data_IF_525836853782
#
_entry.id   IF_525836853782
#
_cell.length_a   1.000
_cell.length_b   1.000
_cell.length_c   1.000
_cell.angle_alpha   90.00
_cell.angle_beta   90.00
_cell.angle_gamma   90.00
#
_symmetry.space_group_name_H-M   'P 1'
#
loop_
_entity.id
_entity.type
_entity.pdbx_description
1 polymer ?
#
# COMPACT_ATOMS: atom_id res chain seq x y z
N UNK A 1 8.15 0.42 7.20
CA UNK A 1 9.69 0.30 7.46
C UNK A 1 10.43 1.79 7.45
N UNK A 2 10.89 1.68 9.05
CA UNK A 2 11.41 2.97 9.31
C UNK A 2 12.79 3.08 8.74
N UNK A 3 13.10 4.05 7.57
CA UNK A 3 14.43 4.02 7.08
C UNK A 3 14.98 4.91 7.36
N UNK A 4 14.38 6.22 8.15
CA UNK A 4 15.26 7.04 8.95
C UNK A 4 14.89 7.14 10.60
N UNK A 5 16.27 7.88 11.15
CA UNK A 5 15.15 8.85 12.79
C UNK A 5 14.24 9.65 12.45
N UNK A 6 13.83 10.80 11.17
CA UNK A 6 13.03 11.35 11.33
C UNK A 6 11.61 10.82 10.77
N UNK A 7 11.84 9.86 9.93
CA UNK A 7 10.52 8.66 10.09
C UNK A 7 9.77 8.04 11.02
N UNK A 8 10.84 7.60 12.08
CA UNK A 8 10.40 7.54 13.47
C UNK A 8 9.57 8.18 14.63
N UNK A 9 10.43 9.81 14.63
CA UNK A 9 10.13 10.61 15.05
C UNK A 9 8.68 11.31 14.71
N UNK A 10 8.34 11.73 12.74
CA UNK A 10 7.52 12.08 12.65
C UNK A 10 5.68 11.03 12.84
N UNK A 11 6.61 9.88 12.25
CA UNK A 11 5.65 8.42 11.99
C UNK A 11 4.70 8.12 13.69
N UNK A 12 5.66 7.72 14.36
CA UNK A 12 5.84 7.27 15.63
C UNK A 12 5.59 8.38 17.12
N UNK A 13 6.52 9.31 17.41
CA UNK A 13 5.87 10.76 18.29
C UNK A 13 5.03 11.15 17.61
N UNK A 14 4.65 11.58 16.63
CA UNK A 14 4.06 12.65 15.95
C UNK A 14 2.40 11.81 15.85
N UNK A 15 2.37 10.46 16.03
CA UNK A 15 1.34 9.90 15.86
C UNK A 15 0.90 9.52 17.33
N UNK A 16 1.75 9.25 18.31
CA UNK A 16 1.33 9.03 19.07
C UNK A 16 0.80 10.20 19.97
N UNK A 17 0.99 11.19 19.64
CA UNK A 17 1.00 13.23 20.15
C UNK A 17 -0.26 12.67 19.10
N UNK A 18 -0.57 12.80 18.06
CA UNK A 18 -1.78 12.73 17.45
C UNK A 18 -3.23 11.77 17.59
N UNK A 19 -2.81 10.72 18.39
CA UNK A 19 -4.30 10.15 19.08
C UNK A 19 -4.33 10.30 20.43
N UNK A 20 -3.48 10.69 21.10
CA UNK A 20 -3.23 11.98 22.71
C UNK A 20 -4.20 12.62 22.45
N UNK A 21 -4.00 13.77 21.18
CA UNK A 21 -4.86 14.86 21.14
C UNK A 21 -6.37 14.91 20.91
N UNK A 22 -6.62 13.46 19.62
CA UNK A 22 -7.78 12.92 19.77
C UNK A 22 -8.61 12.44 20.91
N UNK A 23 -7.76 11.66 21.50
CA UNK A 23 -8.44 11.30 22.43
C UNK A 23 -9.01 12.54 23.62
N UNK A 24 -7.88 13.66 23.90
CA UNK A 24 -8.67 14.90 25.01
C UNK A 24 -8.99 15.37 24.41
N UNK A 25 -9.10 15.78 23.18
CA UNK A 25 -10.25 16.59 22.72
C UNK A 25 -11.28 15.81 22.30
N UNK A 26 -11.67 15.10 22.06
CA UNK A 26 -12.64 14.47 22.27
C UNK A 26 -13.16 14.35 23.63
N UNK A 27 -12.81 14.26 24.18
CA UNK A 27 -12.84 13.92 25.45
C UNK A 27 -13.75 15.18 26.35
N UNK A 28 -12.67 16.36 26.09
CA UNK A 28 -12.92 17.62 26.31
C UNK A 28 -14.07 18.34 25.74
N UNK A 29 -14.28 17.82 24.54
CA UNK A 29 -15.67 18.57 23.78
C UNK A 29 -17.51 17.66 24.32
N UNK A 30 -16.53 16.42 24.79
CA UNK A 30 -17.92 15.77 25.48
C UNK A 30 -18.94 16.53 27.03
N UNK A 31 -17.28 16.67 27.50
CA UNK A 31 -17.43 16.53 28.73
C UNK A 31 -17.92 18.63 29.32
N UNK A 32 -17.38 19.56 28.50
CA UNK A 32 -17.16 20.48 29.05
C UNK A 32 -17.79 21.52 27.82
N UNK A 33 -18.45 20.85 26.39
CA UNK A 33 -19.13 21.36 25.58
C UNK A 33 -17.96 21.82 24.56
N UNK A 34 -18.51 22.53 23.19
CA UNK A 34 -17.91 23.45 22.23
C UNK A 34 -16.62 24.52 22.65
N UNK A 35 -15.38 24.13 23.01
CA UNK A 35 -14.42 25.10 23.32
C UNK A 35 -13.85 25.23 22.34
N UNK A 36 -13.35 26.12 21.64
CA UNK A 36 -12.71 26.53 20.28
C UNK A 36 -11.23 25.57 20.61
N UNK A 37 -10.51 26.25 21.69
CA UNK A 37 -9.20 25.63 21.55
C UNK A 37 -9.47 23.38 21.26
N UNK A 38 -10.80 22.93 21.90
CA UNK A 38 -10.53 21.39 21.87
C UNK A 38 -11.30 21.08 20.24
N UNK A 39 -12.22 21.90 19.82
CA UNK A 39 -12.78 21.94 18.76
C UNK A 39 -10.96 21.77 17.60
N UNK A 40 -10.10 22.78 17.58
CA UNK A 40 -8.75 23.03 16.96
C UNK A 40 -7.85 22.05 17.04
N UNK A 41 -7.71 21.45 18.45
CA UNK A 41 -7.01 20.19 18.58
C UNK A 41 -7.06 19.01 18.29
N UNK A 42 -8.60 18.68 18.28
CA UNK A 42 -9.92 17.54 17.80
C UNK A 42 -9.32 17.27 16.08
N UNK A 43 -9.64 18.74 15.82
CA UNK A 43 -9.50 18.55 14.20
C UNK A 43 -8.63 18.58 13.54
N UNK A 44 -7.72 19.47 13.90
CA UNK A 44 -6.12 18.74 13.43
C UNK A 44 -5.74 17.45 13.59
N UNK A 45 -5.98 16.94 14.86
CA UNK A 45 -5.41 15.63 14.96
C UNK A 45 -6.21 14.60 14.09
N UNK A 46 -7.58 14.90 13.71
CA UNK A 46 -8.12 14.04 13.28
C UNK A 46 -7.40 14.48 11.60
N UNK A 47 -7.26 15.26 11.03
CA UNK A 47 -6.73 15.91 9.86
C UNK A 47 -5.50 14.79 9.58
N UNK A 48 -3.97 15.42 10.66
CA UNK A 48 -3.34 14.10 10.65
C UNK A 48 -3.20 12.67 10.36
N UNK A 49 -4.71 12.09 11.21
CA UNK A 49 -4.72 10.61 11.20
C UNK A 49 -5.41 10.50 9.63
N UNK A 50 -6.26 11.03 9.37
CA UNK A 50 -6.86 11.48 7.61
C UNK A 50 -5.94 11.09 6.56
N UNK A 51 -4.82 12.36 6.95
CA UNK A 51 -3.50 12.33 5.77
C UNK A 51 -2.51 10.98 5.98
N UNK A 52 -1.91 10.71 7.30
CA UNK A 52 -0.97 9.93 7.12
C UNK A 52 -2.06 8.48 7.02
N UNK A 53 -2.85 7.83 6.90
CA UNK A 53 -4.20 6.97 6.51
C UNK A 53 -4.67 7.16 4.96
N UNK A 54 -4.72 8.14 4.53
CA UNK A 54 -5.10 8.32 3.37
C UNK A 54 -3.57 8.20 2.54
N UNK A 55 -2.57 8.76 2.99
CA UNK A 55 -1.19 8.53 2.28
C UNK A 55 -1.16 7.09 2.29
N UNK A 56 -0.92 6.13 3.35
CA UNK A 56 -1.11 4.91 3.28
C UNK A 56 -1.85 4.09 2.12
N UNK A 57 -2.93 4.60 2.69
CA UNK A 57 -3.96 3.89 1.25
C UNK A 57 -3.59 4.17 -0.29
N UNK A 58 -3.23 5.32 -0.60
CA UNK A 58 -2.87 6.09 -1.92
C UNK A 58 -1.46 5.04 -2.32
N UNK A 59 -0.67 4.79 -1.48
CA UNK A 59 0.60 4.16 -1.77
C UNK A 59 -0.13 2.64 -1.97
N UNK A 60 -0.98 1.70 -1.06
CA UNK A 60 -1.81 0.67 -1.28
C UNK A 60 -2.32 0.47 -2.89
N UNK A 61 -2.64 1.65 -3.07
CA UNK A 61 -3.61 1.75 -4.54
C UNK A 61 -2.73 1.92 -5.76
N UNK A 62 -1.56 2.77 -5.89
CA UNK A 62 -1.17 2.93 -6.74
C UNK A 62 -0.53 1.73 -6.86
N UNK A 63 0.37 0.52 -5.87
CA UNK A 63 1.65 -0.21 -6.04
C UNK A 63 0.52 -1.44 -6.48
N UNK A 64 -1.20 -1.70 -5.88
CA UNK A 64 -1.64 -2.38 -6.55
C UNK A 64 -2.30 -2.13 -8.12
N UNK A 65 -2.98 -0.77 -8.62
CA UNK A 65 -3.00 -0.74 -10.10
C UNK A 65 -1.53 -1.11 -10.45
N UNK A 66 -0.60 -0.53 -10.48
CA UNK A 66 0.52 -0.82 -11.20
C UNK A 66 0.82 -2.28 -11.47
N UNK A 67 0.63 -3.57 -10.47
CA UNK A 67 1.02 -4.99 -10.21
C UNK A 67 -0.37 -5.45 -11.47
N UNK A 68 -1.67 -4.90 -10.90
CA UNK A 68 -2.98 -5.80 -11.90
C UNK A 68 -2.86 -4.93 -13.44
N UNK A 69 -1.92 -3.87 -13.51
CA UNK A 69 -1.69 -3.59 -15.09
C UNK A 69 -0.43 -4.29 -15.66
N UNK A 70 0.35 -4.59 -14.89
CA UNK A 70 1.69 -5.45 -15.60
C UNK A 70 0.86 -7.01 -15.46
N UNK A 71 -0.10 -7.39 -14.40
CA UNK A 71 -0.24 -8.96 -14.80
C UNK A 71 -1.16 -9.04 -15.99
N UNK A 72 -1.84 -7.94 -16.56
CA UNK A 72 -3.24 -7.52 -17.36
C UNK A 72 -2.39 -7.96 -18.84
N UNK A 73 -1.29 -7.25 -19.05
CA UNK A 73 -0.61 -7.55 -20.35
C UNK A 73 -0.27 -8.75 -20.72
N UNK A 74 -1.64 -9.14 -21.25
CA UNK A 74 -1.78 -10.56 -22.26
C UNK A 74 -0.70 -11.12 -23.39
N UNK A 75 -0.02 -12.47 -22.54
CA UNK A 75 0.88 -13.28 -23.74
C UNK A 75 1.08 -12.04 -25.45
N UNK A 76 2.03 -11.76 -25.66
CA UNK A 76 2.02 -10.87 -26.71
C UNK A 76 1.62 -11.39 -28.23
N UNK A 77 0.71 -11.26 -28.50
CA UNK A 77 -0.35 -11.92 -29.76
C UNK A 77 0.45 -12.28 -31.14
N UNK A 78 0.31 -13.57 -31.59
CA UNK A 78 0.93 -13.26 -33.09
C UNK A 78 0.89 -12.53 -33.92
N UNK A 79 1.98 -12.21 -34.60
CA UNK A 79 1.69 -10.83 -35.67
C UNK A 79 1.08 -11.24 -36.81
N UNK A 80 -0.06 -10.23 -37.19
CA UNK A 80 -0.17 -10.40 -38.20
C UNK A 80 -0.04 -10.79 -39.29
N UNK A 81 1.12 -10.69 -40.11
CA UNK A 81 1.53 -11.01 -40.83
C UNK A 81 2.76 -12.71 -40.47
N UNK A 82 2.04 -13.36 -39.82
CA UNK A 82 2.75 -14.71 -39.45
C UNK A 82 3.04 -15.74 -40.45
N UNK A 83 1.72 -16.11 -41.00
CA UNK A 83 1.78 -16.60 -42.15
C UNK A 83 3.19 -16.40 -43.11
N UNK A 84 3.11 -15.26 -43.49
CA UNK A 84 3.65 -14.50 -44.78
C UNK A 84 5.26 -14.45 -44.31
N UNK A 85 5.78 -14.91 -43.33
CA UNK A 85 7.35 -14.48 -42.98
C UNK A 85 7.83 -15.28 -43.39
N UNK A 86 9.37 -15.17 -43.17
CA UNK A 86 10.02 -16.43 -43.45
C UNK A 86 10.56 -17.21 -42.52
N UNK A 87 11.00 -18.75 -42.68
CA UNK A 87 11.48 -19.60 -41.58
C UNK A 87 12.12 -18.48 -40.44
N UNK A 88 13.12 -18.37 -41.14
CA UNK A 88 14.33 -17.56 -39.94
C UNK A 88 13.88 -16.50 -39.36
N UNK A 89 12.80 -16.01 -40.08
CA UNK A 89 11.90 -14.59 -39.21
C UNK A 89 11.35 -14.98 -37.84
N UNK A 90 10.54 -16.30 -38.58
CA UNK A 90 9.30 -17.10 -37.74
C UNK A 90 10.20 -17.38 -36.35
N UNK A 91 11.70 -17.92 -36.81
CA UNK A 91 12.39 -18.52 -35.17
C UNK A 91 12.67 -17.24 -34.43
N UNK A 92 13.00 -16.49 -34.94
CA UNK A 92 13.54 -15.21 -33.98
C UNK A 92 12.16 -14.28 -33.20
N UNK A 93 11.18 -14.44 -33.80
CA UNK A 93 9.88 -14.04 -33.26
C UNK A 93 9.64 -14.66 -32.32
N UNK A 94 9.16 -16.34 -32.81
CA UNK A 94 8.83 -17.01 -31.91
C UNK A 94 10.05 -17.73 -30.61
N UNK A 95 11.04 -17.22 -30.64
CA UNK A 95 11.96 -17.55 -29.51
C UNK A 95 11.96 -16.38 -28.91
N UNK A 96 11.95 -15.05 -29.56
CA UNK A 96 11.63 -14.20 -28.91
C UNK A 96 10.72 -13.42 -28.01
N UNK A 97 8.74 -14.43 -28.49
CA UNK A 97 8.21 -14.59 -27.85
C UNK A 97 8.16 -15.32 -26.14
N UNK A 98 8.55 -16.92 -26.91
CA UNK A 98 9.07 -18.18 -25.54
C UNK A 98 9.86 -17.45 -24.57
N UNK A 99 10.97 -16.84 -24.61
CA UNK A 99 11.32 -16.51 -23.44
C UNK A 99 10.83 -15.25 -23.03
N UNK A 100 10.22 -14.21 -23.75
CA UNK A 100 9.15 -13.27 -23.01
C UNK A 100 8.11 -13.86 -21.97
N UNK A 101 7.28 -14.89 -22.44
CA UNK A 101 6.30 -15.61 -21.55
C UNK A 101 6.94 -16.19 -20.78
N UNK A 102 8.37 -17.32 -20.73
CA UNK A 102 9.21 -17.00 -20.02
C UNK A 102 9.27 -16.33 -18.27
N UNK A 103 10.05 -15.40 -18.75
CA UNK A 103 10.21 -14.39 -18.21
C UNK A 103 9.08 -14.06 -17.27
N UNK A 104 7.39 -13.52 -18.12
CA UNK A 104 6.13 -13.21 -17.32
C UNK A 104 5.73 -13.98 -16.61
N UNK A 105 5.40 -15.22 -17.20
CA UNK A 105 4.67 -16.26 -16.21
C UNK A 105 5.81 -17.31 -15.74
N UNK A 106 6.95 -17.86 -16.28
CA UNK A 106 7.61 -18.63 -15.99
C UNK A 106 7.54 -20.07 -16.61
N UNK A 107 6.06 -20.23 -17.66
CA UNK A 107 6.27 -21.55 -18.32
C UNK A 107 6.89 -21.60 -19.50
N UNK A 108 7.33 -22.76 -19.93
CA UNK A 108 8.12 -23.05 -20.87
C UNK A 108 7.18 -22.98 -21.76
N UNK A 109 6.80 -21.55 -23.33
CA UNK A 109 6.32 -22.14 -23.93
C UNK A 109 6.93 -22.80 -25.59
N UNK A 110 6.85 -23.10 -26.96
CA UNK A 110 7.24 -23.64 -27.69
C UNK A 110 7.28 -22.49 -28.84
N UNK A 111 8.40 -22.86 -29.40
CA UNK A 111 9.02 -21.70 -30.93
C UNK A 111 8.89 -22.80 -31.55
N UNK A 112 9.44 -22.55 -32.85
CA UNK A 112 9.18 -22.71 -34.34
C UNK A 112 10.64 -22.55 -34.88
N UNK A 113 11.29 -23.77 -35.25
CA UNK A 113 12.37 -23.43 -35.79
C UNK A 113 12.95 -23.66 -37.01
N UNK A 114 14.01 -23.33 -37.72
CA UNK A 114 14.59 -23.02 -39.26
C UNK A 114 13.56 -24.41 -39.85
N UNK A 115 13.88 -25.85 -39.55
CA UNK A 115 13.31 -27.02 -40.03
C UNK A 115 11.46 -26.95 -39.91
N UNK A 116 10.99 -25.82 -39.50
CA UNK A 116 9.56 -25.83 -39.26
C UNK A 116 8.83 -26.72 -38.03
N UNK A 117 9.63 -27.43 -37.53
CA UNK A 117 9.47 -27.62 -35.90
C UNK A 117 9.04 -27.28 -34.65
N UNK A 118 8.15 -27.94 -34.11
CA UNK A 118 7.60 -26.95 -32.65
C UNK A 118 8.89 -27.49 -32.04
N UNK A 119 9.49 -26.46 -31.03
CA UNK A 119 10.40 -26.86 -29.93
C UNK A 119 10.19 -26.50 -28.68
N UNK A 120 10.33 -26.89 -27.43
CA UNK A 120 10.34 -26.15 -26.23
C UNK A 120 11.28 -25.50 -26.10
N UNK A 121 10.86 -24.26 -25.22
CA UNK A 121 11.78 -23.01 -25.02
C UNK A 121 12.78 -23.76 -24.14
N UNK A 122 14.44 -23.77 -24.47
CA UNK A 122 15.10 -24.01 -23.30
C UNK A 122 15.58 -22.84 -22.65
N UNK A 123 15.37 -22.17 -21.23
CA UNK A 123 16.14 -21.18 -20.97
C UNK A 123 17.47 -21.26 -20.68
N UNK A 124 18.09 -20.01 -20.76
CA UNK A 124 19.45 -19.66 -20.33
C UNK A 124 19.69 -19.16 -18.98
N UNK A 125 21.04 -19.54 -18.37
CA UNK A 125 20.81 -18.98 -16.98
C UNK A 125 20.75 -17.71 -16.54
N UNK A 126 21.14 -16.53 -17.75
CA UNK A 126 20.59 -15.45 -18.07
C UNK A 126 19.39 -14.66 -18.09
N UNK A 127 18.82 -16.00 -18.87
CA UNK A 127 16.62 -15.96 -18.81
C UNK A 127 16.27 -16.21 -17.51
N UNK A 128 16.92 -17.14 -16.72
CA UNK A 128 16.82 -17.80 -15.34
C UNK A 128 16.72 -16.57 -14.44
N UNK A 129 18.41 -15.62 -14.45
CA UNK A 129 18.42 -14.64 -13.50
C UNK A 129 17.43 -13.40 -13.63
N UNK A 130 17.60 -13.12 -15.03
CA UNK A 130 16.11 -12.34 -14.89
C UNK A 130 14.73 -12.27 -14.68
N UNK A 131 14.49 -13.58 -15.04
CA UNK A 131 12.89 -13.63 -13.68
C UNK A 131 12.89 -14.06 -12.73
N UNK A 132 14.01 -14.25 -12.09
CA UNK A 132 14.17 -14.13 -10.51
C UNK A 132 13.97 -12.59 -10.29
N UNK A 133 14.93 -11.56 -10.77
CA UNK A 133 14.95 -10.27 -10.51
C UNK A 133 13.24 -9.54 -10.56
N UNK A 134 12.69 -10.05 -11.69
CA UNK A 134 11.37 -10.12 -12.32
C UNK A 134 10.20 -10.02 -10.81
N UNK A 135 10.38 -11.57 -10.12
CA UNK A 135 9.74 -12.67 -9.18
C UNK A 135 9.84 -11.76 -8.11
N UNK A 136 11.41 -11.45 -7.80
CA UNK A 136 11.86 -10.32 -6.78
C UNK A 136 11.17 -9.11 -6.14
N UNK A 137 10.79 -8.45 -7.77
CA UNK A 137 10.31 -7.19 -7.43
C UNK A 137 9.05 -7.19 -7.44
N UNK A 138 8.03 -8.16 -7.98
CA UNK A 138 6.73 -8.66 -7.91
C UNK A 138 6.63 -8.81 -6.61
N UNK A 139 7.24 -9.51 -5.34
CA UNK A 139 6.65 -10.14 -4.21
C UNK A 139 7.50 -9.39 -3.64
N UNK A 140 8.40 -8.52 -4.07
CA UNK A 140 8.34 -7.33 -2.96
C UNK A 140 7.39 -6.00 -3.24
N UNK A 141 6.79 -5.91 -4.15
CA UNK A 141 5.77 -4.63 -4.31
C UNK A 141 4.69 -5.02 -4.09
N UNK A 142 4.10 -6.72 -4.05
CA UNK A 142 2.97 -7.08 -3.07
C UNK A 142 2.93 -6.85 -1.38
N UNK A 143 4.60 -7.45 -1.29
CA UNK A 143 4.66 -7.44 0.17
C UNK A 143 4.57 -5.70 0.74
N UNK A 144 5.24 -4.67 0.18
CA UNK A 144 4.68 -3.73 0.02
C UNK A 144 3.16 -3.37 0.41
N UNK A 145 2.77 -3.23 -0.55
CA UNK A 145 1.21 -2.94 -0.75
C UNK A 145 0.21 -3.31 0.52
N UNK A 146 0.57 -4.85 0.71
CA UNK A 146 -0.47 -5.54 1.95
C UNK A 146 0.34 -4.38 3.13
N UNK A 147 1.74 -4.04 3.44
CA UNK A 147 2.49 -3.79 4.43
C UNK A 147 1.67 -2.19 4.60
N UNK A 148 1.39 -1.40 3.73
CA UNK A 148 0.78 -0.21 3.48
C UNK A 148 -0.93 -0.03 3.73
N UNK A 149 -1.88 -1.21 3.64
CA UNK A 149 -2.91 -1.36 3.25
C UNK A 149 -2.57 -1.41 4.71
N UNK A 150 -2.66 -2.33 5.55
CA UNK A 150 -2.40 -3.03 7.27
C UNK A 150 -1.79 -1.40 7.86
N UNK A 151 -0.87 -0.10 7.69
CA UNK A 151 -0.93 0.61 7.91
C UNK A 151 -1.91 1.61 8.07
N UNK A 152 -2.41 2.21 6.69
CA UNK A 152 -3.54 2.44 6.71
C UNK A 152 -5.11 2.31 6.97
N UNK A 153 -5.16 0.92 7.86
CA UNK A 153 -6.09 0.44 8.42
C UNK A 153 -5.77 0.67 9.94
N UNK A 154 -4.44 0.69 10.42
CA UNK A 154 -4.46 1.20 12.00
C UNK A 154 -4.49 2.38 12.51
N UNK A 155 -4.11 3.22 11.42
CA UNK A 155 -4.30 4.67 11.64
C UNK A 155 -5.35 4.86 11.75
N UNK A 156 -6.75 4.25 10.82
CA UNK A 156 -8.16 4.32 11.26
C UNK A 156 -8.86 3.67 12.44
N UNK A 157 -8.07 2.75 12.54
CA UNK A 157 -8.46 1.78 13.94
C UNK A 157 -8.16 2.35 15.20
N UNK A 158 -6.82 3.25 15.09
CA UNK A 158 -6.40 3.95 16.53
C UNK A 158 -7.10 4.77 16.31
N UNK A 159 -7.42 5.62 15.52
CA UNK A 159 -8.03 7.26 15.57
C UNK A 159 -9.69 6.70 15.96
N UNK A 160 -10.03 5.75 15.45
CA UNK A 160 -11.53 4.95 16.04
C UNK A 160 -11.53 4.83 17.15
N UNK A 161 -10.84 4.25 18.48
CA UNK A 161 -10.41 3.66 19.11
C UNK A 161 -9.99 4.83 20.13
N UNK A 162 -9.35 5.69 19.69
CA UNK A 162 -8.87 7.45 20.57
C UNK A 162 -10.16 7.77 20.85
N UNK A 163 -11.15 8.00 19.77
CA UNK A 163 -12.43 8.77 19.91
C UNK A 163 -13.35 8.82 20.65
N UNK A 164 -13.72 6.92 20.47
CA UNK A 164 -14.06 6.23 21.49
C UNK A 164 -14.02 5.77 22.65
N UNK A 165 -12.67 5.95 23.20
CA UNK A 165 -12.29 6.37 24.32
C UNK A 165 -12.37 7.70 25.17
N UNK A 166 -11.83 8.72 24.36
CA UNK A 166 -12.65 9.92 24.70
C UNK A 166 -13.95 10.44 24.81
N UNK A 167 -14.55 9.62 24.22
CA UNK A 167 -16.39 9.98 24.66
C UNK A 167 -16.34 9.15 25.56
N UNK A 168 -16.14 7.79 25.61
CA UNK A 168 -16.72 6.97 26.96
C UNK A 168 -15.94 7.66 28.48
N UNK A 169 -15.14 7.96 28.49
CA UNK A 169 -14.13 9.04 29.56
C UNK A 169 -14.46 10.03 29.78
N UNK A 170 -15.62 10.59 28.92
CA UNK A 170 -16.36 12.00 28.86
C UNK A 170 -17.74 11.84 29.75
N UNK A 171 -18.31 10.11 30.45
CA UNK A 171 -19.16 10.22 30.85
C UNK A 171 -19.07 10.02 31.89
N UNK A 172 -17.81 9.47 32.54
CA UNK A 172 -17.48 9.39 34.25
C UNK A 172 -17.33 10.99 34.45
N UNK A 173 -18.61 11.42 35.32
CA UNK A 173 -19.04 12.65 35.92
C UNK A 173 -17.08 12.78 36.51
N UNK A 174 -16.68 13.94 35.98
CA UNK A 174 -15.64 14.96 36.60
C UNK A 174 -16.36 15.61 38.40
N UNK A 175 -16.03 15.29 39.60
CA UNK A 175 -16.92 15.69 40.35
C UNK A 175 -16.97 17.36 40.20
N UNK A 176 -17.52 17.95 40.84
CA UNK A 176 -17.97 19.50 40.93
C UNK A 176 -16.70 20.17 41.93
N UNK A 177 -16.27 21.20 40.66
CA UNK A 177 -15.29 21.97 41.54
C UNK A 177 -15.75 22.51 42.90
N UNK A 178 -15.03 22.32 43.76
CA UNK A 178 -15.72 23.00 45.29
C UNK A 178 -15.90 24.31 45.13
N UNK A 179 -16.47 24.69 45.27
CA UNK A 179 -16.89 26.35 45.67
C UNK A 179 -15.63 26.95 46.60
N UNK A 180 -15.81 28.08 46.22
CA UNK A 180 -14.38 29.11 46.71
C UNK A 180 -15.68 29.33 48.16
N UNK A 181 -14.81 29.13 49.37
CA UNK A 181 -15.32 29.54 50.55
C UNK A 181 -16.03 30.79 51.00
N UNK A 182 -17.62 31.20 50.24
CA UNK A 182 -18.35 32.43 50.48
C UNK A 182 -17.64 32.79 51.54
N UNK A 183 -17.55 33.93 51.30
CA UNK A 183 -16.89 35.56 52.42
C UNK A 183 -18.15 35.95 53.27
N UNK A 184 -18.01 35.31 54.26
CA UNK A 184 -19.36 35.95 55.22
C UNK A 184 -18.76 36.94 56.01
#
# INVERSE_FOLDING_TARGET
MIESWVDFVFSVIGGAAAFLCLFDGTRRLCAYGVHGKAVLMTVLAAGICALYGGFAYWKYADLKATLSANQRKAAAAQPANWSRLSLEKKEILSVARARRTFMESGTLASYVDRGGETRTFTPTQEDMMRRERVVTYYSRAEYSARSSLAEALLWMILALVAILFGILMSLEKVPAPARPPGNA
#
